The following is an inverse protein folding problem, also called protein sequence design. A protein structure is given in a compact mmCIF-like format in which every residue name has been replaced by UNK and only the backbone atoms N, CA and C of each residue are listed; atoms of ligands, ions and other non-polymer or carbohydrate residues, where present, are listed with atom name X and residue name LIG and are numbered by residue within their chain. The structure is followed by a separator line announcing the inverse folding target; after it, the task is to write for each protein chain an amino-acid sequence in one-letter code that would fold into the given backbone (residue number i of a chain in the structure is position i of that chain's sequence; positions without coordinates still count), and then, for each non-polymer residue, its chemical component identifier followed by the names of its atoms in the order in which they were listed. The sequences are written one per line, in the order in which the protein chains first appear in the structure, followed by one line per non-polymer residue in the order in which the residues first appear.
data_IF_491861997569
#
_entry.id   IF_491861997569
#
_cell.length_a   1.000
_cell.length_b   1.000
_cell.length_c   1.000
_cell.angle_alpha   90.00
_cell.angle_beta   90.00
_cell.angle_gamma   90.00
#
_symmetry.space_group_name_H-M   'P 1'
#
loop_
_entity.id
_entity.type
_entity.pdbx_description
1 polymer ?
#
# COMPACT_ATOMS: atom_id res chain seq x y z
N UNK A 1 -19.77 11.15 -19.42
CA UNK A 1 -18.02 11.13 -19.20
C UNK A 1 -18.50 11.46 -17.33
N UNK A 2 -18.80 10.85 -16.51
CA UNK A 2 -18.58 10.82 -14.97
C UNK A 2 -17.63 10.88 -14.17
N UNK A 3 -17.24 12.37 -13.99
CA UNK A 3 -16.30 12.36 -13.53
C UNK A 3 -15.77 11.87 -11.90
N UNK A 4 -15.70 10.74 -11.18
CA UNK A 4 -15.52 10.70 -10.01
C UNK A 4 -14.11 10.93 -10.02
N UNK A 5 -13.58 11.91 -9.67
CA UNK A 5 -12.13 12.90 -9.39
C UNK A 5 -11.38 11.65 -8.22
N UNK A 6 -12.77 10.76 -7.47
CA UNK A 6 -12.14 10.38 -6.14
C UNK A 6 -12.08 8.51 -7.20
N UNK A 7 -12.76 7.88 -7.69
CA UNK A 7 -12.42 6.80 -8.15
C UNK A 7 -11.10 6.70 -9.34
N UNK A 8 -11.09 8.10 -9.63
CA UNK A 8 -9.41 8.49 -10.51
C UNK A 8 -8.65 7.99 -9.71
N UNK A 9 -8.64 8.46 -8.19
CA UNK A 9 -7.43 8.14 -7.24
C UNK A 9 -7.22 7.21 -6.50
N UNK A 10 -8.63 6.33 -6.67
CA UNK A 10 -8.50 4.96 -5.80
C UNK A 10 -8.09 3.85 -7.15
N UNK A 11 -8.06 4.31 -8.47
CA UNK A 11 -7.48 3.46 -9.37
C UNK A 11 -6.27 4.13 -9.77
N UNK A 12 -5.54 5.32 -9.38
CA UNK A 12 -4.28 5.46 -9.40
C UNK A 12 -3.44 4.87 -8.49
N UNK A 13 -3.91 4.41 -7.21
CA UNK A 13 -3.77 3.84 -5.79
C UNK A 13 -3.65 2.25 -5.92
N UNK A 14 -4.13 1.53 -6.62
CA UNK A 14 -4.26 0.70 -7.37
C UNK A 14 -2.98 -0.09 -8.24
N UNK A 15 -3.02 0.97 -8.85
CA UNK A 15 -2.19 1.10 -10.29
C UNK A 15 -0.68 1.28 -9.78
N UNK A 16 -0.77 2.32 -8.91
CA UNK A 16 0.69 2.55 -8.19
C UNK A 16 1.16 1.17 -7.21
N UNK A 17 -0.15 0.91 -6.10
CA UNK A 17 0.56 -0.31 -5.46
C UNK A 17 1.25 -1.69 -6.12
N UNK A 18 0.18 -2.06 -7.04
CA UNK A 18 0.38 -3.20 -8.27
C UNK A 18 1.86 -2.76 -8.83
N UNK A 19 2.46 -1.41 -9.26
CA UNK A 19 3.32 -1.32 -10.14
C UNK A 19 4.76 -1.55 -8.80
N UNK A 20 3.98 -1.27 -7.48
CA UNK A 20 5.43 -0.96 -6.86
C UNK A 20 5.69 -2.60 -6.21
N UNK A 21 4.51 -3.62 -6.27
CA UNK A 21 4.88 -5.17 -5.85
C UNK A 21 5.56 -5.47 -6.85
N UNK A 22 5.71 -5.41 -8.29
CA UNK A 22 6.48 -5.26 -9.02
C UNK A 22 7.75 -5.50 -9.07
N UNK A 23 7.91 -3.66 -8.94
CA UNK A 23 9.25 -3.11 -8.53
C UNK A 23 9.91 -4.03 -7.76
N UNK A 24 9.18 -4.04 -6.71
CA UNK A 24 9.67 -5.00 -5.27
C UNK A 24 10.34 -6.17 -5.39
N UNK A 25 9.58 -6.64 -6.60
CA UNK A 25 9.76 -8.80 -6.68
C UNK A 25 11.23 -8.11 -7.58
N UNK A 26 11.24 -7.09 -8.50
CA UNK A 26 12.51 -7.16 -9.61
C UNK A 26 13.87 -6.64 -8.89
N UNK A 27 13.43 -5.62 -8.12
CA UNK A 27 14.20 -4.94 -7.25
C UNK A 27 15.09 -5.85 -6.12
N UNK A 28 14.30 -6.87 -5.87
CA UNK A 28 14.62 -8.02 -4.37
C UNK A 28 15.33 -9.30 -5.25
N UNK A 29 14.97 -9.27 -6.73
CA UNK A 29 15.23 -10.25 -7.55
C UNK A 29 17.21 -10.19 -7.80
N UNK A 30 16.95 -8.94 -8.26
CA UNK A 30 18.22 -8.02 -9.06
C UNK A 30 19.26 -7.64 -7.36
N UNK A 31 18.87 -7.41 -6.67
CA UNK A 31 20.13 -6.65 -5.37
C UNK A 31 20.50 -7.68 -4.76
N UNK A 32 19.55 -8.80 -4.12
CA UNK A 32 19.55 -9.55 -2.83
C UNK A 32 19.31 -11.23 -3.25
N UNK A 33 18.58 -11.39 -4.37
CA UNK A 33 18.33 -12.64 -4.36
C UNK A 33 17.16 -13.16 -3.92
N UNK A 34 16.53 -14.38 -3.84
CA UNK A 34 15.88 -15.32 -3.34
C UNK A 34 16.32 -15.92 -2.05
N UNK A 35 17.93 -16.11 -2.21
CA UNK A 35 18.34 -17.02 -0.62
C UNK A 35 18.28 -15.98 0.41
N UNK A 36 19.30 -16.97 1.57
CA UNK A 36 20.18 -16.31 2.69
C UNK A 36 20.87 -15.16 2.42
N UNK A 37 20.29 -14.01 2.63
CA UNK A 37 20.92 -12.68 2.87
C UNK A 37 22.40 -12.99 3.79
N UNK A 38 22.33 -13.08 5.03
CA UNK A 38 22.31 -13.28 6.17
C UNK A 38 22.17 -13.64 7.30
N UNK A 39 22.68 -13.98 8.43
CA UNK A 39 21.97 -14.06 9.83
C UNK A 39 22.38 -13.31 10.69
N UNK A 40 20.79 -12.81 11.46
CA UNK A 40 20.87 -11.50 12.07
C UNK A 40 20.53 -11.99 13.40
N UNK A 41 21.40 -12.27 14.51
CA UNK A 41 20.62 -12.83 16.04
C UNK A 41 20.47 -14.17 16.19
N UNK A 42 20.95 -15.21 14.95
CA UNK A 42 20.34 -16.27 14.50
C UNK A 42 19.62 -16.57 14.07
N UNK A 43 18.95 -15.65 13.49
CA UNK A 43 17.81 -15.53 12.44
C UNK A 43 18.27 -15.24 10.78
N UNK A 44 18.06 -16.35 9.99
CA UNK A 44 17.89 -16.60 8.40
C UNK A 44 17.20 -15.45 8.16
N UNK A 45 17.66 -14.43 7.82
CA UNK A 45 17.17 -13.43 6.76
C UNK A 45 17.19 -13.66 5.15
N UNK A 46 16.16 -14.05 4.85
CA UNK A 46 15.94 -14.34 2.98
C UNK A 46 15.47 -13.37 2.70
N UNK A 47 15.90 -13.16 1.19
CA UNK A 47 15.43 -11.93 0.28
C UNK A 47 13.55 -12.43 0.47
N UNK A 48 13.06 -13.57 0.38
CA UNK A 48 11.60 -13.90 0.82
C UNK A 48 11.06 -12.92 1.80
N UNK A 49 11.76 -12.76 2.77
CA UNK A 49 11.57 -12.26 3.98
C UNK A 49 11.52 -10.66 4.04
N UNK A 50 12.71 -10.06 3.02
CA UNK A 50 12.57 -9.05 3.38
C UNK A 50 11.21 -8.34 2.36
N UNK A 51 11.29 -9.16 1.36
CA UNK A 51 10.15 -8.68 0.19
C UNK A 51 8.34 -9.07 1.19
N UNK A 52 8.59 -9.70 1.75
CA UNK A 52 7.08 -10.11 2.63
C UNK A 52 7.35 -8.50 3.22
N UNK A 53 8.25 -8.51 3.95
CA UNK A 53 8.35 -7.51 4.70
C UNK A 53 7.51 -6.02 4.17
N UNK A 54 8.42 -5.96 2.73
CA UNK A 54 8.15 -4.65 1.89
C UNK A 54 6.53 -4.64 1.31
N UNK A 55 6.03 -5.92 1.03
CA UNK A 55 4.11 -6.16 1.10
C UNK A 55 3.45 -5.73 2.20
N UNK A 56 4.19 -5.90 3.36
CA UNK A 56 3.29 -5.71 4.42
C UNK A 56 3.83 -4.13 4.60
N UNK A 57 4.64 -2.71 4.83
CA UNK A 57 4.87 -1.87 4.68
C UNK A 57 4.02 -0.93 3.47
N UNK A 58 3.66 -1.71 1.92
CA UNK A 58 2.83 -0.92 1.20
C UNK A 58 1.36 -1.54 1.37
N UNK A 59 1.49 -2.56 2.29
CA UNK A 59 -0.30 -2.76 2.24
C UNK A 59 -0.80 -1.86 3.75
N UNK A 60 0.45 -1.51 4.85
CA UNK A 60 0.16 -0.40 5.45
C UNK A 60 -0.30 0.64 4.87
N UNK A 61 0.72 1.26 3.94
CA UNK A 61 0.35 2.72 3.10
C UNK A 61 -0.88 2.99 3.01
N UNK A 62 -1.15 1.86 2.34
CA UNK A 62 -2.30 1.42 1.39
C UNK A 62 -3.77 1.89 2.32
N UNK A 63 -3.25 1.02 3.68
CA UNK A 63 -4.53 0.77 4.57
C UNK A 63 -4.46 2.48 5.38
N UNK A 64 -3.35 3.43 5.08
CA UNK A 64 -3.61 4.76 5.96
C UNK A 64 -4.35 5.42 4.89
N UNK A 65 -3.65 5.05 3.80
CA UNK A 65 -4.67 6.32 2.47
C UNK A 65 -6.04 6.19 3.18
N UNK A 66 -6.80 4.53 2.84
CA UNK A 66 -8.19 3.85 3.25
C UNK A 66 -8.44 5.05 4.09
N UNK A 67 -8.26 4.63 5.32
CA UNK A 67 -8.65 5.23 6.41
C UNK A 67 -8.83 6.57 6.79
N UNK A 68 -7.36 7.43 5.75
CA UNK A 68 -8.15 9.02 6.27
C UNK A 68 -8.57 9.59 5.22
N UNK A 69 -8.88 8.56 3.93
CA UNK A 69 -9.62 9.18 2.86
C UNK A 69 -11.46 9.18 3.73
N UNK A 70 -11.55 7.66 4.64
CA UNK A 70 -12.44 7.42 5.26
C UNK A 70 -13.04 8.47 6.51
N UNK A 71 -12.00 9.15 6.83
CA UNK A 71 -12.61 10.45 7.67
C UNK A 71 -11.87 11.77 7.08
N UNK A 72 -11.39 12.35 6.15
CA UNK A 72 -10.98 12.89 5.69
C UNK A 72 -12.15 13.36 4.25
N UNK A 73 -12.17 12.28 3.41
CA UNK A 73 -12.85 12.34 2.17
C UNK A 73 -14.55 12.64 2.95
N UNK A 74 -15.13 13.34 2.10
CA UNK A 74 -16.42 13.96 2.20
C UNK A 74 -17.68 12.61 1.96
N UNK A 75 -17.22 12.29 2.45
CA UNK A 75 -18.69 11.41 1.44
C UNK A 75 -18.69 10.02 2.67
N UNK A 76 -19.22 10.13 3.99
CA UNK A 76 -19.98 8.96 4.25
C UNK A 76 -21.06 9.67 5.71
N UNK A 77 -22.04 9.96 4.95
CA UNK A 77 -23.29 9.80 6.35
C UNK A 77 -23.50 10.52 7.35
N UNK A 78 -22.18 11.80 7.65
CA UNK A 78 -22.19 12.35 9.14
C UNK A 78 -22.62 14.00 8.76
N UNK A 79 -21.94 14.56 7.48
CA UNK A 79 -22.58 15.89 7.69
C UNK A 79 -23.67 16.08 6.64
N UNK A 80 -24.66 15.36 6.84
CA UNK A 80 -25.61 15.68 6.45
C UNK A 80 -27.16 15.83 7.56
N UNK A 81 -26.29 15.31 8.76
CA UNK A 81 -27.19 15.70 10.09
C UNK A 81 -26.45 16.82 10.79
N UNK A 82 -25.09 17.10 10.16
CA UNK A 82 -24.79 18.30 11.43
C UNK A 82 -25.45 19.92 10.26
N UNK A 83 -25.11 19.68 8.76
CA UNK A 83 -25.58 20.76 7.81
C UNK A 83 -26.87 20.98 7.89
N UNK A 84 -27.99 20.40 9.08
CA UNK A 84 -29.20 20.61 9.29
C UNK A 84 -29.38 21.23 10.15
N UNK A 85 -28.56 21.90 11.29
CA UNK A 85 -28.48 22.39 12.43
C UNK A 85 -28.49 23.90 11.90
#
# INVERSE_FOLDING_TARGET
SNGSIMGALYKGLIVTGLLSIVGLGIATSATLGWGEIGTVDGMAITGANLFICGLIGLLVTGLIVVITEYYTGTDKRLVNSIAQA
#
